data_IF_727308481068
#
_entry.id   IF_727308481068
#
_cell.length_a   1.000
_cell.length_b   1.000
_cell.length_c   1.000
_cell.angle_alpha   90.00
_cell.angle_beta   90.00
_cell.angle_gamma   90.00
#
_symmetry.space_group_name_H-M   'P 1'
#
loop_
_entity.id
_entity.type
_entity.pdbx_description
1 polymer ?
#
# COMPACT_ATOMS: atom_id res chain seq x y z
N UNK A 1 14.14 4.04 12.26
CA UNK A 1 12.63 3.40 12.53
C UNK A 1 12.12 3.52 11.15
N UNK A 2 12.01 4.80 10.64
CA UNK A 2 10.80 5.35 9.85
C UNK A 2 11.12 4.31 8.16
N UNK A 3 12.41 4.51 7.72
CA UNK A 3 12.79 3.80 6.88
C UNK A 3 12.69 2.16 6.96
N UNK A 4 12.44 1.55 7.99
CA UNK A 4 12.16 0.14 8.21
C UNK A 4 10.65 -0.02 8.19
N UNK A 5 9.87 0.71 8.58
CA UNK A 5 8.42 0.58 8.75
C UNK A 5 7.97 1.18 7.13
N UNK A 6 8.76 1.92 6.35
CA UNK A 6 8.22 2.02 4.94
C UNK A 6 8.59 1.01 4.42
N UNK A 7 9.86 0.29 4.56
CA UNK A 7 10.24 -0.88 3.27
C UNK A 7 9.61 -2.03 3.95
N UNK A 8 9.07 -2.37 4.85
CA UNK A 8 8.21 -3.50 5.65
C UNK A 8 6.99 -3.56 5.07
N UNK A 9 6.07 -2.43 4.96
CA UNK A 9 5.06 -1.84 4.20
C UNK A 9 5.18 -2.29 2.96
N UNK A 10 6.13 -2.01 2.05
CA UNK A 10 7.13 -2.17 0.74
C UNK A 10 7.27 -3.71 0.49
N UNK A 11 7.06 -4.50 1.36
CA UNK A 11 7.41 -6.04 1.34
C UNK A 11 6.26 -6.43 1.36
N UNK A 12 5.04 -6.02 2.21
CA UNK A 12 4.09 -6.64 2.57
C UNK A 12 3.16 -6.45 1.25
N UNK A 13 2.60 -5.17 0.69
CA UNK A 13 2.29 -4.77 -0.59
C UNK A 13 3.23 -5.79 -1.68
N UNK A 14 4.22 -6.02 -2.17
CA UNK A 14 4.96 -6.98 -2.73
C UNK A 14 4.24 -8.47 -2.66
N UNK A 15 4.28 -8.92 -1.77
CA UNK A 15 3.60 -9.99 -1.15
C UNK A 15 2.00 -10.67 -1.57
N UNK A 16 1.61 -8.97 -0.92
CA UNK A 16 0.09 -9.24 -1.57
C UNK A 16 -0.61 -9.43 -2.69
N UNK A 17 0.29 -8.21 -3.40
CA UNK A 17 0.47 -8.68 -4.78
C UNK A 17 0.93 -9.83 -5.44
N UNK A 18 1.78 -10.68 -5.16
CA UNK A 18 2.01 -11.94 -5.80
C UNK A 18 1.18 -12.75 -5.04
N UNK A 19 0.45 -12.75 -3.96
CA UNK A 19 -0.92 -13.62 -3.47
C UNK A 19 -1.97 -13.52 -4.58
N UNK A 20 -2.32 -12.19 -5.08
CA UNK A 20 -3.17 -11.96 -5.71
C UNK A 20 -2.98 -12.67 -7.15
N UNK A 21 -1.72 -12.51 -7.39
CA UNK A 21 -1.60 -13.28 -9.05
C UNK A 21 -1.51 -14.71 -8.86
N UNK A 22 -0.96 -15.34 -7.53
CA UNK A 22 -1.33 -16.84 -7.69
C UNK A 22 -2.73 -17.19 -7.52
N UNK A 23 -3.57 -16.85 -6.61
CA UNK A 23 -5.32 -17.01 -6.17
C UNK A 23 -5.67 -16.40 -7.79
N UNK A 24 -5.62 -15.57 -8.49
CA UNK A 24 -5.91 -15.23 -9.80
C UNK A 24 -5.69 -16.02 -11.57
N UNK A 25 -4.13 -16.61 -10.87
CA UNK A 25 -3.59 -17.38 -11.94
C UNK A 25 -4.28 -19.24 -12.13
N UNK A 26 -5.17 -19.71 -11.78
CA UNK A 26 -5.57 -20.31 -11.98
C UNK A 26 -7.61 -20.27 -12.77
N UNK A 27 -7.69 -19.03 -12.94
CA UNK A 27 -9.03 -18.56 -13.18
C UNK A 27 -9.02 -17.98 -14.67
N UNK A 28 -9.12 -18.72 -16.03
CA UNK A 28 -9.09 -18.41 -17.28
C UNK A 28 -10.55 -18.08 -17.89
N UNK A 29 -10.58 -16.65 -17.19
CA UNK A 29 -11.92 -15.63 -17.24
C UNK A 29 -11.52 -14.56 -17.31
N UNK A 30 -11.64 -14.23 -18.75
CA UNK A 30 -11.24 -12.65 -18.98
C UNK A 30 -11.72 -11.69 -18.18
N UNK A 31 -13.19 -11.81 -16.91
CA UNK A 31 -12.93 -10.94 -15.89
C UNK A 31 -12.26 -10.91 -14.77
N UNK A 32 -11.34 -12.30 -14.89
CA UNK A 32 -10.13 -12.14 -13.88
C UNK A 32 -9.08 -11.11 -14.45
N UNK A 33 -8.67 -11.18 -15.14
CA UNK A 33 -7.37 -10.23 -15.80
C UNK A 33 -7.96 -8.68 -15.15
N UNK A 34 -9.15 -8.49 -15.36
CA UNK A 34 -9.25 -7.11 -14.90
C UNK A 34 -9.54 -7.03 -13.39
N UNK A 35 -10.24 -7.92 -12.60
CA UNK A 35 -9.95 -7.79 -11.17
C UNK A 35 -8.26 -7.86 -10.99
N UNK A 36 -7.75 -9.00 -11.30
CA UNK A 36 -6.47 -8.74 -11.12
C UNK A 36 -5.73 -7.23 -10.84
N UNK A 37 -5.81 -6.64 -12.29
CA UNK A 37 -5.36 -5.19 -12.11
C UNK A 37 -6.11 -4.43 -11.00
N UNK A 38 -6.82 -4.79 -11.01
CA UNK A 38 -7.97 -3.98 -10.49
C UNK A 38 -7.46 -3.70 -8.71
N UNK A 39 -7.61 -5.23 -8.30
CA UNK A 39 -6.94 -5.50 -6.94
C UNK A 39 -5.38 -5.04 -6.44
N UNK A 40 -4.34 -5.40 -7.91
CA UNK A 40 -3.49 -4.74 -7.51
C UNK A 40 -3.06 -3.25 -7.46
N UNK A 41 -3.85 -2.69 -8.08
CA UNK A 41 -3.92 -1.43 -8.62
C UNK A 41 -4.57 -0.51 -7.24
N UNK A 42 -5.73 -1.03 -6.65
CA UNK A 42 -5.79 -0.79 -5.44
C UNK A 42 -5.05 -0.51 -4.03
N UNK A 43 -4.36 -2.31 -4.21
CA UNK A 43 -2.96 -2.26 -3.35
C UNK A 43 -1.97 -1.46 -3.25
N UNK A 44 -1.30 -1.04 -4.14
CA UNK A 44 -0.54 0.24 -4.56
C UNK A 44 -1.10 1.49 -4.16
N UNK A 45 -2.31 1.81 -4.65
CA UNK A 45 -2.92 3.20 -4.51
C UNK A 45 -3.21 3.24 -2.91
N UNK A 46 -3.18 2.06 -1.96
CA UNK A 46 -3.43 2.56 -0.81
C UNK A 46 -2.22 2.36 0.17
N UNK A 47 -0.84 1.98 -0.49
CA UNK A 47 0.48 1.88 0.23
C UNK A 47 0.83 3.61 -0.61
N UNK A 48 0.58 3.94 -1.45
CA UNK A 48 1.00 5.86 -1.74
C UNK A 48 0.49 6.44 -0.88
N UNK A 49 -1.08 6.57 -0.43
CA UNK A 49 -1.46 6.92 0.05
C UNK A 49 -1.48 7.19 1.39
N UNK A 50 -1.09 5.79 2.38
CA UNK A 50 -0.20 5.72 3.42
C UNK A 50 1.14 6.26 3.33
N UNK A 51 2.07 6.08 2.69
CA UNK A 51 3.20 6.73 2.69
C UNK A 51 3.00 8.30 3.37
N UNK A 52 2.36 8.81 2.20
CA UNK A 52 1.86 10.42 1.93
C UNK A 52 1.77 11.05 3.26
N UNK A 53 0.38 10.44 4.47
CA UNK A 53 0.44 10.50 5.28
C UNK A 53 1.28 10.49 6.22
N UNK A 54 2.01 9.29 6.18
CA UNK A 54 3.01 9.11 6.96
C UNK A 54 4.31 9.83 7.19
N UNK A 55 5.03 10.06 5.63
CA UNK A 55 6.21 11.22 5.48
C UNK A 55 5.75 12.84 6.15
N UNK A 56 4.07 12.95 6.07
CA UNK A 56 3.77 14.68 6.51
C UNK A 56 3.90 14.37 7.99
N UNK A 57 3.97 13.54 8.63
CA UNK A 57 3.41 13.69 10.01
C UNK A 57 5.08 13.43 10.69
N UNK A 58 5.65 12.83 9.92
CA UNK A 58 7.26 12.59 10.37
C UNK A 58 8.04 13.54 10.81
N UNK A 59 7.92 14.66 10.45
CA UNK A 59 8.54 16.13 10.67
C UNK A 59 7.73 17.22 10.19
N UNK A 60 6.58 17.20 11.19
CA UNK A 60 5.67 18.20 11.09
C UNK A 60 6.59 19.39 11.00
N UNK A 61 6.59 20.23 9.92
CA UNK A 61 6.12 22.47 10.47
C UNK A 61 5.68 22.57 11.14
N UNK A 62 4.62 22.40 11.89
CA UNK A 62 3.49 22.69 12.71
C UNK A 62 3.35 21.89 13.83
N UNK A 63 4.16 22.38 15.04
CA UNK A 63 3.94 21.34 16.20
C UNK A 63 2.25 21.50 16.85
N UNK A 64 1.88 20.57 17.31
CA UNK A 64 0.17 20.92 17.65
C UNK A 64 0.44 21.76 18.90
N UNK A 65 -0.57 22.97 18.67
CA UNK A 65 -0.35 23.16 20.08
C UNK A 65 -1.56 22.66 21.06
N UNK A 66 -0.82 22.23 22.55
CA UNK A 66 -1.47 21.90 23.66
C UNK A 66 -2.00 22.79 24.25
N UNK A 67 -3.17 22.88 24.15
CA UNK A 67 -3.66 23.99 25.19
C UNK A 67 -4.34 23.67 26.41
N UNK A 68 -2.78 23.65 27.26
CA UNK A 68 -3.29 24.04 28.59
C UNK A 68 -3.40 25.37 28.95
#
# INVERSE_FOLDING_TARGET
MVYFVIFSSFVICLLTSFLIVLVTSGRKFKMGEEIRYGAIGSVWFGFVSWICVYLSQYKPFVEPKTNE
#
